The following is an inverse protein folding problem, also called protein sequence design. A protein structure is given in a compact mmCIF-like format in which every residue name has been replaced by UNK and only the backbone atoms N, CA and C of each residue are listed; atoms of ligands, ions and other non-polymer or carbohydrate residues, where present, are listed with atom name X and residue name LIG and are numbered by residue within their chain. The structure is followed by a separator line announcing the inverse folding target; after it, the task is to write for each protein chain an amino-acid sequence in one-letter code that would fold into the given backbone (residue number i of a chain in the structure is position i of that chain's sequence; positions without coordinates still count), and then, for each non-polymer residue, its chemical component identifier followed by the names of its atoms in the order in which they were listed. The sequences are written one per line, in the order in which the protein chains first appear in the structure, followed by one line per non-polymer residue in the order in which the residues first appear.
data_IF_287539129515
#
_entry.id   IF_287539129515
#
_cell.length_a   1.000
_cell.length_b   1.000
_cell.length_c   1.000
_cell.angle_alpha   90.00
_cell.angle_beta   90.00
_cell.angle_gamma   90.00
#
_symmetry.space_group_name_H-M   'P 1'
#
loop_
_entity.id
_entity.type
_entity.pdbx_description
1 polymer ?
#
# COMPACT_ATOMS: atom_id res chain seq x y z
N UNK A 1 18.86 -20.04 -19.77
CA UNK A 1 19.22 -18.86 -19.48
C UNK A 1 18.63 -17.16 -19.93
N UNK A 2 18.00 -16.88 -19.85
CA UNK A 2 18.31 -15.69 -20.31
C UNK A 2 17.67 -14.70 -19.41
N UNK A 3 18.46 -14.07 -18.46
CA UNK A 3 18.51 -12.87 -17.74
C UNK A 3 18.76 -11.89 -17.86
N UNK A 4 17.64 -11.33 -18.18
CA UNK A 4 16.99 -10.09 -18.88
C UNK A 4 17.63 -9.00 -18.24
N UNK A 5 18.68 -7.86 -18.03
CA UNK A 5 19.42 -7.55 -17.35
C UNK A 5 18.41 -5.81 -17.17
N UNK A 6 17.39 -5.67 -17.73
CA UNK A 6 16.53 -4.49 -17.65
C UNK A 6 15.97 -4.21 -16.57
N UNK A 7 15.41 -5.71 -15.68
CA UNK A 7 14.57 -5.47 -14.71
C UNK A 7 14.84 -5.43 -13.27
N UNK A 8 15.87 -4.40 -13.01
CA UNK A 8 16.84 -4.08 -12.18
C UNK A 8 16.45 -2.65 -11.26
N UNK A 9 15.62 -1.46 -12.34
CA UNK A 9 15.37 -0.16 -11.38
C UNK A 9 14.58 0.27 -11.15
N UNK A 10 14.11 -0.16 -9.75
CA UNK A 10 13.11 -0.26 -8.78
C UNK A 10 13.39 1.22 -8.07
N UNK A 11 12.78 1.93 -8.68
CA UNK A 11 12.38 3.55 -8.24
C UNK A 11 11.39 3.94 -7.39
N UNK A 12 11.34 4.07 -5.45
CA UNK A 12 10.26 4.00 -4.72
C UNK A 12 9.89 5.19 -4.99
N UNK A 13 9.91 6.45 -5.91
CA UNK A 13 9.57 8.28 -5.89
C UNK A 13 8.52 7.66 -7.20
N UNK A 14 9.33 7.06 -7.96
CA UNK A 14 8.40 7.04 -9.18
C UNK A 14 7.24 6.17 -9.29
N UNK A 15 7.27 5.22 -8.41
CA UNK A 15 6.49 4.09 -7.85
C UNK A 15 5.48 4.81 -7.21
N UNK A 16 5.72 5.62 -6.12
CA UNK A 16 5.07 6.18 -4.83
C UNK A 16 4.49 7.09 -5.82
N UNK A 17 4.37 7.95 -6.89
CA UNK A 17 4.41 9.26 -7.66
C UNK A 17 3.11 8.49 -8.69
N UNK A 18 3.56 7.01 -9.22
CA UNK A 18 2.76 6.96 -10.46
C UNK A 18 1.12 6.37 -9.45
N UNK A 19 1.59 5.50 -7.99
CA UNK A 19 0.52 4.81 -7.72
C UNK A 19 -0.55 6.24 -7.00
N UNK A 20 0.17 7.04 -6.97
CA UNK A 20 -0.69 8.38 -6.03
C UNK A 20 -1.30 9.03 -7.22
N UNK A 21 -0.96 9.08 -8.32
CA UNK A 21 -1.66 9.69 -9.63
C UNK A 21 -2.61 8.50 -10.00
N UNK A 22 -2.97 7.17 -9.91
CA UNK A 22 -3.59 6.30 -10.28
C UNK A 22 -4.87 6.38 -9.12
N UNK A 23 -4.31 6.25 -7.97
CA UNK A 23 -5.63 5.86 -6.75
C UNK A 23 -6.25 7.46 -6.45
N UNK A 24 -5.87 8.90 -7.06
CA UNK A 24 -6.38 9.95 -7.66
C UNK A 24 -7.28 10.46 -8.36
N UNK A 25 -6.90 9.19 -9.66
CA UNK A 25 -7.86 9.32 -10.69
C UNK A 25 -9.13 8.08 -10.48
N UNK A 26 -8.29 7.16 -10.20
CA UNK A 26 -9.95 5.87 -9.28
C UNK A 26 -10.54 6.29 -8.68
N UNK A 27 -10.05 6.93 -7.76
CA UNK A 27 -10.68 7.39 -5.97
C UNK A 27 -10.63 5.93 -5.59
N UNK A 28 -10.41 4.72 -5.22
CA UNK A 28 -10.71 3.80 -4.86
C UNK A 28 -10.99 4.02 -3.41
N UNK A 29 -12.09 3.72 -2.43
CA UNK A 29 -12.38 3.56 -1.49
C UNK A 29 -11.63 2.89 -0.46
N UNK A 30 -10.84 1.66 -0.81
CA UNK A 30 -9.54 0.90 -0.21
C UNK A 30 -8.81 0.24 -1.26
N UNK A 31 -7.82 0.18 -0.82
CA UNK A 31 -6.49 -0.38 -1.86
C UNK A 31 -6.08 -1.28 -0.39
N UNK A 32 -5.91 -2.55 -1.35
CA UNK A 32 -4.98 -3.72 -0.71
C UNK A 32 -3.90 -4.10 -1.24
N UNK A 33 -2.67 -4.58 -1.01
CA UNK A 33 -1.44 -4.82 -1.21
C UNK A 33 -1.06 -6.05 -0.66
N UNK A 34 -0.22 -6.55 -1.03
CA UNK A 34 0.63 -7.95 -0.64
C UNK A 34 1.55 -7.23 0.48
N UNK A 35 2.05 -7.99 1.63
CA UNK A 35 3.16 -7.20 2.53
C UNK A 35 4.65 -7.33 1.56
N UNK A 36 5.01 -6.97 0.49
CA UNK A 36 6.15 -7.03 0.08
C UNK A 36 7.17 -5.56 1.29
N UNK A 37 8.06 -6.25 0.51
CA UNK A 37 8.89 -5.22 1.12
C UNK A 37 9.02 -4.08 0.31
N UNK A 38 8.93 -3.82 -0.79
CA UNK A 38 8.57 -2.68 -1.69
C UNK A 38 7.41 -1.87 -1.32
N UNK A 39 5.99 -2.44 -0.36
CA UNK A 39 4.95 -2.01 -0.20
C UNK A 39 4.84 -1.80 1.22
N UNK A 40 5.33 -2.18 2.10
CA UNK A 40 6.10 -1.27 3.03
C UNK A 40 6.78 -0.22 3.30
N UNK A 41 7.77 0.14 2.17
CA UNK A 41 8.18 1.64 1.64
C UNK A 41 7.26 2.31 0.90
N UNK A 42 6.43 1.89 -0.06
CA UNK A 42 5.93 2.79 -0.69
C UNK A 42 4.67 3.33 -0.19
N UNK A 43 3.85 2.04 0.69
CA UNK A 43 2.42 2.62 1.25
C UNK A 43 2.35 3.66 1.84
N UNK A 44 3.54 3.74 3.02
CA UNK A 44 3.49 5.08 4.02
C UNK A 44 3.70 6.45 3.23
N UNK A 45 5.00 6.29 1.80
CA UNK A 45 4.40 7.63 1.33
C UNK A 45 3.63 8.10 0.14
N UNK A 46 3.05 7.13 -0.38
CA UNK A 46 1.35 7.50 -0.66
C UNK A 46 0.28 7.86 0.21
N UNK A 47 0.55 7.07 1.20
CA UNK A 47 -0.48 7.66 2.03
C UNK A 47 -0.30 9.32 2.77
N UNK A 48 0.47 9.58 2.75
CA UNK A 48 0.87 10.45 3.38
C UNK A 48 0.74 11.94 1.69
N UNK A 49 1.21 11.21 0.68
CA UNK A 49 0.44 12.39 -0.22
C UNK A 49 -0.70 12.54 -0.53
N UNK A 50 -1.81 11.33 -0.27
CA UNK A 50 -2.87 11.14 -0.30
C UNK A 50 -3.79 11.79 0.64
N UNK A 51 -3.59 12.36 1.79
CA UNK A 51 -3.57 12.02 2.97
C UNK A 51 -4.68 11.12 3.69
N UNK A 52 -4.18 9.52 2.96
CA UNK A 52 -4.86 8.66 3.49
C UNK A 52 -4.09 7.67 4.74
N UNK A 53 -4.97 7.29 5.35
CA UNK A 53 -4.41 6.14 6.41
C UNK A 53 -4.16 4.80 5.86
N UNK A 54 -2.23 4.26 6.71
CA UNK A 54 -1.74 3.12 5.78
C UNK A 54 -2.34 1.93 7.31
N UNK A 55 -2.77 0.78 6.85
CA UNK A 55 -2.49 -0.22 7.74
C UNK A 55 -1.32 -1.17 7.12
N UNK A 56 -0.59 -1.23 8.19
CA UNK A 56 0.77 -2.43 7.92
C UNK A 56 0.32 -3.85 8.48
N UNK A 57 0.64 -5.33 7.93
CA UNK A 57 0.67 -6.54 8.67
C UNK A 57 -0.73 -6.62 8.98
N UNK A 58 -1.72 -6.56 8.25
CA UNK A 58 -3.21 -6.62 8.19
C UNK A 58 -3.06 -8.43 7.88
N UNK A 59 -3.45 -9.30 8.98
CA UNK A 59 -3.45 -10.81 8.60
C UNK A 59 -5.11 -11.21 8.66
N UNK A 60 -5.89 -10.16 8.64
CA UNK A 60 -7.42 -10.37 8.80
C UNK A 60 -8.15 -9.04 8.54
N UNK A 61 -8.49 -8.55 7.51
CA UNK A 61 -9.31 -7.72 7.07
C UNK A 61 -11.08 -8.14 7.49
N UNK A 62 -11.74 -7.08 8.45
CA UNK A 62 -12.96 -7.34 8.44
C UNK A 62 -13.30 -6.14 7.65
N UNK A 63 -14.70 -5.78 7.14
CA UNK A 63 -15.85 -4.88 6.95
C UNK A 63 -16.62 -4.87 7.38
N UNK A 64 -16.78 -4.56 8.53
CA UNK A 64 -17.87 -3.64 9.24
C UNK A 64 -18.74 -2.54 9.41
N UNK A 65 -19.79 -2.38 8.92
CA UNK A 65 -21.11 -1.14 8.69
C UNK A 65 -19.73 0.07 7.85
N UNK A 66 -19.57 -0.27 6.82
CA UNK A 66 -18.38 0.49 5.39
C UNK A 66 -17.07 1.15 5.78
N UNK A 67 -16.82 0.63 7.38
CA UNK A 67 -15.52 1.13 7.51
C UNK A 67 -14.28 -0.33 7.63
N UNK A 68 -13.49 -0.74 7.02
CA UNK A 68 -12.26 -1.43 6.63
C UNK A 68 -11.53 -1.31 8.41
N UNK A 69 -11.78 -2.70 8.95
CA UNK A 69 -11.18 -2.32 10.78
C UNK A 69 -10.54 -3.76 10.42
N UNK A 70 -8.88 -3.48 11.21
CA UNK A 70 -8.69 -4.76 11.00
C UNK A 70 -8.52 -5.75 12.41
N UNK A 71 -8.62 -7.33 12.26
CA UNK A 71 -8.92 -7.84 13.29
C UNK A 71 -7.81 -7.90 14.13
N UNK A 72 -6.70 -7.45 14.21
CA UNK A 72 -5.59 -7.97 14.97
C UNK A 72 -5.13 -6.18 15.66
N UNK A 73 -6.27 -5.61 16.33
CA UNK A 73 -6.12 -3.92 17.03
C UNK A 73 -6.04 -4.75 18.56
N UNK A 74 -4.94 -5.36 18.64
CA UNK A 74 -3.99 -5.75 19.78
C UNK A 74 -3.59 -4.41 20.29
N UNK A 75 -3.65 -3.59 21.04
CA UNK A 75 -2.54 -2.29 21.46
C UNK A 75 -1.58 -3.16 22.17
N UNK A 76 -0.41 -3.60 21.84
CA UNK A 76 0.65 -4.08 22.79
C UNK A 76 1.13 -2.73 23.12
N UNK A 77 0.98 -2.34 24.26
CA UNK A 77 1.06 -1.38 25.29
C UNK A 77 3.12 -1.07 24.75
#
# INVERSE_FOLDING_TARGET
MCTDDNLKNYNPELYSKLMSDLISQEKPDYVLASSSMLARDLFPRVAQILDAGVISDCTELAFSSGTAVPSNSSPKC
#
